data_IF_492603526670
#
_entry.id   IF_492603526670
#
_cell.length_a   1.000
_cell.length_b   1.000
_cell.length_c   1.000
_cell.angle_alpha   90.00
_cell.angle_beta   90.00
_cell.angle_gamma   90.00
#
_symmetry.space_group_name_H-M   'P 1'
#
loop_
_entity.id
_entity.type
_entity.pdbx_description
1 polymer ?
#
# COMPACT_ATOMS: atom_id res chain seq x y z
N UNK A 1 15.42 -10.19 13.18
CA UNK A 1 15.36 -8.84 12.25
C UNK A 1 14.71 -8.18 12.59
N UNK A 2 13.39 -8.56 12.67
CA UNK A 2 12.03 -7.54 12.94
C UNK A 2 12.21 -6.74 14.08
N UNK A 3 12.55 -7.92 15.04
CA UNK A 3 12.76 -7.37 16.68
C UNK A 3 13.35 -5.78 16.61
N UNK A 4 14.49 -5.87 16.47
CA UNK A 4 15.77 -5.46 16.31
C UNK A 4 14.88 -3.65 15.61
N UNK A 5 13.83 -3.77 14.69
CA UNK A 5 13.29 -2.80 14.24
C UNK A 5 12.71 -1.90 14.54
N UNK A 6 12.06 -2.84 15.55
CA UNK A 6 10.86 -2.79 16.97
C UNK A 6 11.25 -1.42 17.80
N UNK A 7 12.72 -2.12 18.34
CA UNK A 7 13.26 -1.57 19.70
C UNK A 7 13.92 -0.22 19.32
N UNK A 8 14.37 0.50 18.52
CA UNK A 8 15.69 1.26 18.45
C UNK A 8 14.43 3.00 18.04
N UNK A 9 13.00 2.73 18.50
CA UNK A 9 12.40 4.44 18.42
C UNK A 9 12.34 5.17 17.61
N UNK A 10 13.15 4.66 16.45
CA UNK A 10 13.73 5.95 15.16
C UNK A 10 13.14 5.25 14.47
N UNK A 11 12.12 6.09 13.69
CA UNK A 11 12.01 5.94 12.38
C UNK A 11 13.34 5.89 11.36
N UNK A 12 14.05 5.25 11.53
CA UNK A 12 15.35 4.92 10.40
C UNK A 12 15.16 5.25 9.13
N UNK A 13 14.18 5.32 8.57
CA UNK A 13 13.82 5.45 7.10
C UNK A 13 12.90 6.89 7.18
N UNK A 14 13.74 7.95 7.30
CA UNK A 14 12.96 9.27 6.15
C UNK A 14 13.04 8.90 4.68
N UNK A 15 11.96 8.22 4.53
CA UNK A 15 11.97 8.08 2.77
C UNK A 15 11.63 9.79 2.57
N UNK A 16 12.83 9.64 1.75
CA UNK A 16 12.53 11.21 0.59
C UNK A 16 12.00 10.91 -0.36
N UNK A 17 11.44 11.98 -1.34
CA UNK A 17 10.80 11.40 -2.60
C UNK A 17 11.86 10.95 -3.97
N UNK A 18 12.87 10.83 -3.28
CA UNK A 18 14.31 10.68 -4.27
C UNK A 18 14.11 9.11 -4.05
N UNK A 19 14.23 8.72 -2.59
CA UNK A 19 14.14 7.43 -2.01
C UNK A 19 13.22 6.34 -3.11
N UNK A 20 12.13 7.35 -2.53
CA UNK A 20 10.41 6.56 -3.35
C UNK A 20 10.67 6.00 -4.79
N UNK A 21 11.13 7.14 -5.59
CA UNK A 21 11.25 6.37 -6.96
C UNK A 21 12.19 5.41 -7.28
N UNK A 22 13.06 5.59 -6.32
CA UNK A 22 14.18 4.40 -6.80
C UNK A 22 13.34 2.98 -5.72
N UNK A 23 12.71 2.99 -4.97
CA UNK A 23 11.94 1.94 -4.21
C UNK A 23 10.99 1.52 -5.54
N UNK A 24 10.41 2.52 -6.12
CA UNK A 24 9.05 1.99 -7.53
C UNK A 24 9.58 1.51 -8.53
N UNK A 25 10.99 2.13 -8.79
CA UNK A 25 12.05 1.24 -9.88
C UNK A 25 12.31 -0.29 -9.52
N UNK A 26 12.50 -0.44 -8.54
CA UNK A 26 12.81 -1.71 -8.06
C UNK A 26 12.08 -2.70 -7.65
N UNK A 27 10.63 -2.26 -7.63
CA UNK A 27 9.61 -3.28 -7.22
C UNK A 27 9.16 -4.06 -8.61
N UNK A 28 9.77 -3.25 -9.08
CA UNK A 28 9.30 -4.11 -10.78
C UNK A 28 10.55 -5.35 -10.99
N UNK A 29 11.71 -4.90 -10.45
CA UNK A 29 12.69 -6.32 -10.41
C UNK A 29 13.31 -7.05 -9.16
N UNK A 30 12.57 -6.82 -8.27
CA UNK A 30 12.80 -7.85 -6.48
C UNK A 30 11.82 -8.94 -6.48
N UNK A 31 12.40 -9.80 -5.87
CA UNK A 31 11.90 -10.92 -5.21
C UNK A 31 10.57 -10.72 -4.45
N UNK A 32 9.85 -11.68 -4.56
CA UNK A 32 8.55 -11.21 -3.54
C UNK A 32 8.65 -10.99 -2.02
N UNK A 33 9.67 -11.04 -1.82
CA UNK A 33 9.98 -10.63 -0.16
C UNK A 33 10.76 -9.34 -0.29
N UNK A 34 11.64 -9.06 -1.32
CA UNK A 34 11.57 -7.70 -1.37
C UNK A 34 10.85 -6.68 -2.23
N UNK A 35 9.26 -7.17 -2.24
CA UNK A 35 8.60 -6.32 -2.95
C UNK A 35 7.52 -5.96 -1.43
N UNK A 36 7.53 -7.14 -0.82
CA UNK A 36 6.55 -6.75 0.47
C UNK A 36 7.69 -5.73 0.90
N UNK A 37 8.49 -5.86 1.51
CA UNK A 37 9.47 -5.03 2.03
C UNK A 37 9.28 -4.08 1.36
N UNK A 38 9.12 -3.01 0.33
CA UNK A 38 9.09 -1.66 -0.37
C UNK A 38 7.78 -1.91 -0.29
N UNK A 39 6.89 -2.52 -0.22
CA UNK A 39 4.97 -1.93 0.13
C UNK A 39 5.01 -1.53 1.87
N UNK A 40 5.70 -2.28 2.51
CA UNK A 40 5.43 -2.22 3.58
C UNK A 40 6.41 -1.03 4.18
N UNK A 41 7.32 -0.24 3.35
CA UNK A 41 8.58 0.84 3.25
C UNK A 41 7.10 2.00 3.05
N UNK A 42 6.61 1.71 1.88
CA UNK A 42 5.78 2.54 1.18
C UNK A 42 4.27 2.88 2.10
N UNK A 43 4.12 1.97 2.60
CA UNK A 43 2.40 2.13 3.76
C UNK A 43 3.21 3.21 4.83
N UNK A 44 4.19 3.14 5.37
CA UNK A 44 4.72 4.25 6.19
C UNK A 44 5.47 5.81 6.00
N UNK A 45 5.23 5.85 4.74
CA UNK A 45 5.73 6.99 3.54
C UNK A 45 3.99 7.84 3.64
N UNK A 46 4.57 9.18 3.92
CA UNK A 46 3.65 10.36 3.99
C UNK A 46 3.73 10.90 2.86
N UNK A 47 2.11 10.52 1.41
CA UNK A 47 2.42 11.18 0.38
C UNK A 47 2.03 13.01 0.42
N UNK A 48 2.87 13.64 0.04
CA UNK A 48 2.61 15.33 0.11
C UNK A 48 1.37 15.97 0.10
N UNK A 49 0.75 15.53 -1.07
CA UNK A 49 -0.58 15.36 -1.86
C UNK A 49 -0.92 14.29 -2.14
N UNK A 50 -2.69 14.55 -2.51
CA UNK A 50 -3.56 13.54 -2.97
C UNK A 50 -2.95 13.03 -4.54
N UNK A 51 -2.08 14.03 -5.23
CA UNK A 51 -1.72 14.02 -6.99
C UNK A 51 -0.45 12.75 -6.65
N UNK A 52 0.34 13.00 -5.35
CA UNK A 52 1.11 11.99 -5.19
C UNK A 52 0.93 10.63 -5.25
N UNK A 53 0.13 10.94 -4.16
CA UNK A 53 -0.62 9.42 -3.70
C UNK A 53 -1.37 8.51 -4.75
N UNK A 54 -2.31 9.39 -5.68
CA UNK A 54 -2.67 8.82 -6.82
C UNK A 54 -1.67 8.30 -7.67
N UNK A 55 -0.36 8.60 -8.16
CA UNK A 55 0.50 8.20 -8.70
C UNK A 55 1.52 7.29 -8.37
N UNK A 56 1.66 7.26 -6.88
CA UNK A 56 2.18 6.17 -6.39
C UNK A 56 1.40 4.37 -6.23
N UNK A 57 -0.75 4.49 -6.33
CA UNK A 57 -1.48 3.66 -5.84
C UNK A 57 -1.50 3.51 -7.56
N UNK A 58 -1.15 4.07 -8.78
CA UNK A 58 -1.17 3.61 -9.74
C UNK A 58 -0.06 2.44 -9.99
N UNK A 59 1.06 2.80 -9.62
CA UNK A 59 2.00 1.98 -9.86
C UNK A 59 2.15 0.48 -8.68
N UNK A 60 1.05 0.84 -7.82
CA UNK A 60 1.56 -0.43 -6.72
C UNK A 60 -0.12 -1.74 -7.45
N UNK A 61 -0.96 -0.91 -8.05
CA UNK A 61 -2.08 -1.36 -8.53
C UNK A 61 -1.83 -2.63 -8.97
N UNK A 62 -0.77 -3.00 -10.03
CA UNK A 62 -0.21 -4.64 -11.00
C UNK A 62 -0.39 -5.16 -9.59
N UNK A 63 0.03 -4.63 -8.38
CA UNK A 63 0.57 -5.70 -7.17
C UNK A 63 -0.56 -6.68 -6.77
N UNK A 64 -1.74 -5.90 -7.09
CA UNK A 64 -3.40 -6.62 -6.82
C UNK A 64 -3.38 -8.21 -7.25
N UNK A 65 -3.27 -8.14 -8.43
CA UNK A 65 -3.02 -9.46 -9.09
C UNK A 65 -2.35 -10.55 -9.26
N UNK A 66 -1.07 -10.47 -7.57
CA UNK A 66 0.09 -11.41 -7.78
C UNK A 66 -0.22 -12.39 -7.00
N UNK A 67 0.38 -13.63 -7.23
CA UNK A 67 0.32 -14.98 -7.30
C UNK A 67 0.82 -15.02 -5.31
N UNK A 68 1.49 -14.08 -4.85
CA UNK A 68 1.49 -14.28 -3.53
C UNK A 68 0.37 -13.25 -2.96
N UNK A 69 0.50 -13.89 -1.36
CA UNK A 69 -0.74 -13.35 -1.09
C UNK A 69 -0.13 -12.26 -0.20
N UNK A 70 1.18 -12.33 0.06
CA UNK A 70 1.99 -11.62 1.37
C UNK A 70 1.97 -10.10 0.90
N UNK A 71 2.35 -10.09 -0.85
CA UNK A 71 2.61 -9.59 -1.71
C UNK A 71 1.54 -8.63 -1.64
N UNK A 72 0.29 -9.01 -1.95
CA UNK A 72 -1.34 -8.36 -2.79
C UNK A 72 -1.33 -7.84 -0.87
N UNK A 73 -1.54 -8.37 0.31
CA UNK A 73 -1.72 -7.67 1.42
C UNK A 73 -0.53 -6.50 1.60
N UNK A 74 0.33 -6.91 1.53
CA UNK A 74 1.32 -5.18 1.67
C UNK A 74 0.44 -4.15 0.33
N UNK A 75 0.18 -4.27 -0.78
CA UNK A 75 -0.59 -3.56 -1.61
C UNK A 75 -1.82 -3.20 -1.31
N UNK A 76 -2.50 -3.82 -0.72
CA UNK A 76 -3.89 -3.36 -0.35
C UNK A 76 -3.43 -2.24 0.85
N UNK A 77 -2.49 -2.42 1.92
CA UNK A 77 -2.14 -1.85 2.86
C UNK A 77 -2.14 -0.27 2.43
N UNK A 78 -1.07 -0.35 0.98
CA UNK A 78 -0.55 0.54 0.78
C UNK A 78 -1.54 1.71 0.18
N UNK A 79 -2.51 1.05 -0.68
CA UNK A 79 -4.06 1.01 -1.48
C UNK A 79 -5.11 2.51 -0.10
N UNK A 80 -4.74 1.57 0.40
CA UNK A 80 -5.93 2.18 1.36
C UNK A 80 -5.32 2.91 2.30
N UNK A 81 -4.21 3.04 2.79
CA UNK A 81 -3.58 4.34 3.57
C UNK A 81 -3.68 5.42 2.43
N UNK A 82 -3.31 5.59 1.23
CA UNK A 82 -3.49 6.36 0.45
C UNK A 82 -4.29 7.29 -0.14
N UNK A 83 -5.87 6.22 -0.43
CA UNK A 83 -6.84 6.76 -0.36
C UNK A 83 -7.70 7.39 0.59
N UNK A 84 -7.55 7.00 1.63
CA UNK A 84 -7.89 8.19 2.93
C UNK A 84 -6.70 9.80 2.66
N UNK A 85 -6.16 9.83 2.01
CA UNK A 85 -5.00 10.55 1.92
C UNK A 85 -5.52 11.37 0.78
N UNK A 86 -6.08 11.27 -0.62
CA UNK A 86 -6.75 11.40 -1.89
C UNK A 86 -7.94 11.68 -1.10
N UNK A 87 -8.97 11.34 -0.13
CA UNK A 87 -10.27 12.01 0.14
C UNK A 87 -9.86 13.54 0.69
N UNK A 88 -8.61 13.11 2.04
CA UNK A 88 -8.46 14.34 2.56
C UNK A 88 -8.35 15.24 2.15
N UNK A 89 -7.69 15.46 0.96
CA UNK A 89 -7.24 16.40 0.27
C UNK A 89 -7.90 17.34 -0.53
N UNK A 90 -9.64 16.53 -0.52
CA UNK A 90 -10.66 16.85 -1.33
C UNK A 90 -11.49 18.33 -1.07
N UNK A 91 -10.94 18.58 -0.09
CA UNK A 91 -12.17 19.76 0.49
C UNK A 91 -12.05 21.27 -0.24
N UNK A 92 -10.88 21.56 -1.17
CA UNK A 92 -10.76 22.46 -2.46
C UNK A 92 -10.76 22.25 -3.68
N UNK A 93 -12.08 22.21 -3.98
CA UNK A 93 -12.67 22.34 -5.32
C UNK A 93 -12.06 21.58 -6.68
N UNK A 94 -11.76 20.40 -6.42
CA UNK A 94 -11.87 19.08 -6.77
C UNK A 94 -12.72 17.96 -6.50
N UNK A 95 -13.88 17.93 -6.08
CA UNK A 95 -13.93 16.61 -4.87
C UNK A 95 -14.48 15.98 -6.14
N UNK A 96 -14.53 15.61 -7.62
CA UNK A 96 -15.43 14.42 -8.21
C UNK A 96 -14.15 13.74 -8.98
N UNK A 97 -13.30 14.05 -9.20
CA UNK A 97 -12.28 13.32 -10.06
C UNK A 97 -11.90 12.35 -9.03
N UNK A 98 -11.37 12.59 -7.42
CA UNK A 98 -10.74 11.73 -6.73
C UNK A 98 -11.98 10.85 -6.21
N UNK A 99 -12.94 11.67 -6.27
CA UNK A 99 -14.14 10.26 -5.73
C UNK A 99 -14.19 8.95 -6.67
N UNK A 100 -14.43 9.67 -7.79
CA UNK A 100 -14.36 8.49 -9.14
C UNK A 100 -13.09 7.51 -9.19
N UNK A 101 -12.15 7.88 -8.54
CA UNK A 101 -10.82 7.15 -8.98
C UNK A 101 -10.98 5.92 -7.40
N UNK A 102 -11.52 7.08 -5.83
CA UNK A 102 -11.73 6.20 -5.29
C UNK A 102 -12.59 5.17 -4.90
N UNK A 103 -13.61 5.09 -6.05
CA UNK A 103 -14.56 4.30 -5.89
C UNK A 103 -14.26 3.39 -7.07
N UNK A 104 -13.30 3.41 -8.12
CA UNK A 104 -12.63 2.45 -9.19
C UNK A 104 -11.84 1.47 -8.33
N UNK A 105 -11.14 2.21 -7.38
CA UNK A 105 -10.05 1.65 -6.37
C UNK A 105 -11.03 0.43 -5.49
N UNK A 106 -11.64 0.95 -5.18
CA UNK A 106 -12.46 0.10 -4.27
C UNK A 106 -13.12 -1.04 -4.84
N UNK A 107 -13.55 -1.08 -6.12
CA UNK A 107 -13.99 -2.25 -6.69
C UNK A 107 -13.04 -3.13 -7.45
N UNK A 108 -11.59 -2.50 -7.40
CA UNK A 108 -10.40 -3.31 -7.76
C UNK A 108 -9.93 -3.94 -6.68
N UNK A 109 -10.19 -3.49 -5.33
CA UNK A 109 -9.88 -3.99 -3.98
C UNK A 109 -10.93 -5.21 -4.03
N UNK A 110 -11.89 -5.07 -4.14
CA UNK A 110 -12.81 -6.00 -3.67
C UNK A 110 -12.46 -7.74 -4.29
N UNK A 111 -12.30 -8.12 -5.10
CA UNK A 111 -12.06 -9.35 -5.48
C UNK A 111 -10.60 -9.84 -4.64
N UNK A 112 -9.42 -9.09 -4.69
CA UNK A 112 -7.99 -9.63 -3.71
C UNK A 112 -8.69 -9.69 -2.06
N UNK A 113 -9.45 -9.27 -1.47
CA UNK A 113 -9.91 -8.83 -0.05
C UNK A 113 -10.86 -10.08 -0.22
N UNK A 114 -11.92 -10.53 -1.22
CA UNK A 114 -12.75 -11.88 -0.94
C UNK A 114 -11.78 -12.86 -0.73
N UNK A 115 -10.68 -12.99 -1.87
CA UNK A 115 -9.40 -13.69 -2.11
C UNK A 115 -9.03 -14.04 -0.90
N UNK A 116 -8.19 -12.98 0.27
CA UNK A 116 -7.71 -13.02 1.42
C UNK A 116 -8.50 -13.63 2.26
N UNK A 117 -9.68 -13.04 2.22
CA UNK A 117 -10.83 -13.86 3.35
C UNK A 117 -11.34 -15.06 3.11
N UNK A 118 -11.48 -15.58 2.17
CA UNK A 118 -11.54 -17.27 1.50
C UNK A 118 -10.13 -18.17 1.47
N UNK A 119 -8.78 -17.29 2.01
CA UNK A 119 -7.67 -18.05 2.26
C UNK A 119 -7.32 -19.37 3.42
N UNK A 120 -6.61 -19.99 3.40
CA UNK A 120 -6.60 -20.65 4.28
C UNK A 120 -6.65 -20.11 5.95
N UNK A 121 -6.77 -20.90 7.07
CA UNK A 121 -7.53 -19.80 8.05
C UNK A 121 -6.21 -19.55 8.86
N UNK A 122 -4.61 -19.98 9.04
CA UNK A 122 -3.65 -19.22 8.94
C UNK A 122 -3.42 -18.00 8.39
N UNK A 123 -3.74 -17.87 7.05
CA UNK A 123 -3.40 -16.81 6.59
C UNK A 123 -4.27 -15.45 6.67
N UNK A 124 -6.04 -16.51 7.19
CA UNK A 124 -6.79 -15.10 7.39
C UNK A 124 -6.68 -15.07 9.25
N UNK A 125 -6.28 -15.77 10.08
CA UNK A 125 -5.62 -15.00 11.64
C UNK A 125 -4.34 -14.23 10.92
N UNK A 126 -3.65 -14.09 10.48
CA UNK A 126 -2.59 -13.33 10.09
C UNK A 126 -3.21 -11.68 9.88
N UNK A 127 -4.13 -11.82 8.38
CA UNK A 127 -4.70 -10.55 7.91
C UNK A 127 -5.83 -10.24 9.00
N UNK A 128 -6.46 -10.75 9.46
CA UNK A 128 -7.49 -10.34 10.66
C UNK A 128 -6.63 -9.52 11.94
N UNK A 129 -5.54 -9.93 12.42
CA UNK A 129 -4.07 -9.20 13.07
C UNK A 129 -3.32 -8.29 12.43
N UNK A 130 -3.44 -8.10 11.26
CA UNK A 130 -2.70 -6.97 11.01
C UNK A 130 -3.96 -5.78 10.78
N UNK A 131 -5.10 -6.20 10.15
CA UNK A 131 -6.47 -4.87 10.07
C UNK A 131 -6.63 -4.19 11.82
N UNK A 132 -6.18 -4.40 12.84
CA UNK A 132 -6.62 -4.22 14.27
C UNK A 132 -5.21 -3.72 14.84
#
# INVERSE_FOLDING_TARGET
LSEIAETSGQDVMKISAAVLQKLLAALNECTEWGQVFILDSLAKYTPADGREAEGIIERVTPRLQHANSAVVMSAVKVILSYMEIMAAGGAGGSGGSNADSIRNLTRKLAPPLVTLLNSEPEIQYVALRNIN
#
